data_IF_879066492288
#
_entry.id   IF_879066492288
#
_cell.length_a   1.000
_cell.length_b   1.000
_cell.length_c   1.000
_cell.angle_alpha   90.00
_cell.angle_beta   90.00
_cell.angle_gamma   90.00
#
_symmetry.space_group_name_H-M   'P 1'
#
loop_
_entity.id
_entity.type
_entity.pdbx_description
1 polymer ?
#
# COMPACT_ATOMS: atom_id res chain seq x y z
N UNK A 1 13.52 84.49 3.47
CA UNK A 1 14.95 84.32 3.26
C UNK A 1 16.01 84.01 4.53
N UNK A 2 16.89 83.95 4.64
CA UNK A 2 18.40 83.22 5.38
C UNK A 2 17.82 82.50 6.51
N UNK A 3 18.86 81.43 6.65
CA UNK A 3 19.20 80.03 7.53
C UNK A 3 20.27 80.67 8.61
N UNK A 4 20.46 80.17 9.61
CA UNK A 4 21.49 79.65 9.77
C UNK A 4 21.05 78.35 10.94
N UNK A 5 22.18 77.25 10.81
CA UNK A 5 22.61 76.22 11.71
C UNK A 5 23.02 76.69 13.20
N UNK A 6 23.03 76.14 13.54
CA UNK A 6 24.37 75.61 15.14
C UNK A 6 24.38 74.48 15.98
N UNK A 7 25.04 74.01 15.60
CA UNK A 7 25.71 72.42 16.07
C UNK A 7 25.38 72.29 18.08
N UNK A 8 24.91 70.98 18.44
CA UNK A 8 24.64 71.08 20.16
C UNK A 8 26.14 69.74 20.58
N UNK A 9 27.00 70.55 21.14
CA UNK A 9 27.75 69.09 21.83
C UNK A 9 27.09 68.63 23.08
N UNK A 10 27.89 67.40 23.09
CA UNK A 10 27.17 66.60 24.46
C UNK A 10 27.77 67.34 25.89
N UNK A 11 27.03 66.61 27.11
CA UNK A 11 27.15 66.50 28.19
C UNK A 11 26.92 65.26 29.02
N UNK A 12 28.08 64.35 29.48
CA UNK A 12 27.49 63.28 30.31
C UNK A 12 26.77 63.19 31.58
N UNK A 13 26.40 62.60 31.74
CA UNK A 13 25.67 62.33 33.21
C UNK A 13 25.86 60.48 33.47
N UNK A 14 26.73 60.02 34.07
CA UNK A 14 26.79 59.24 35.23
C UNK A 14 26.00 58.21 35.37
N UNK A 15 27.05 56.66 35.55
CA UNK A 15 26.55 55.90 35.68
C UNK A 15 26.35 55.75 37.56
N UNK A 16 25.36 55.50 37.60
CA UNK A 16 25.00 54.30 39.38
C UNK A 16 24.26 53.21 39.15
N UNK A 17 24.59 52.21 38.86
CA UNK A 17 24.14 50.61 39.09
C UNK A 17 23.31 50.60 40.37
N UNK A 18 22.51 49.80 40.32
CA UNK A 18 22.27 48.25 41.23
C UNK A 18 21.48 47.49 41.18
N UNK A 19 22.04 45.86 41.63
CA UNK A 19 21.17 45.11 41.79
C UNK A 19 20.34 44.27 40.88
N UNK A 20 21.09 42.99 40.60
CA UNK A 20 20.31 41.72 40.20
C UNK A 20 19.32 41.92 40.95
N UNK A 21 17.88 40.94 39.94
CA UNK A 21 16.76 40.34 40.44
C UNK A 21 16.87 39.18 39.29
N UNK A 22 16.57 38.28 39.97
CA UNK A 22 16.28 36.93 39.23
C UNK A 22 15.03 36.65 38.56
N UNK A 23 14.16 37.13 37.76
CA UNK A 23 13.26 36.35 36.70
C UNK A 23 13.42 35.11 36.67
N UNK A 24 12.47 34.10 37.22
CA UNK A 24 12.35 33.08 36.55
C UNK A 24 11.37 32.78 34.97
N UNK A 25 12.00 31.84 34.10
CA UNK A 25 11.79 31.66 33.19
C UNK A 25 10.41 31.43 32.56
N UNK A 26 9.03 32.72 32.17
CA UNK A 26 7.89 31.90 31.96
C UNK A 26 8.25 31.20 30.59
N UNK A 27 7.77 29.88 31.13
CA UNK A 27 7.66 28.80 29.45
C UNK A 27 6.65 29.50 28.79
N UNK A 28 6.53 30.09 27.64
CA UNK A 28 5.15 30.46 27.08
C UNK A 28 5.23 29.05 26.30
N UNK A 29 3.76 29.02 27.03
CA UNK A 29 3.11 27.14 26.55
C UNK A 29 2.37 28.20 25.28
N UNK A 30 3.06 27.79 23.88
CA UNK A 30 1.67 27.62 22.88
C UNK A 30 1.05 26.87 22.88
N UNK A 31 -0.48 26.99 22.76
CA UNK A 31 -1.41 25.97 22.63
C UNK A 31 -1.62 26.10 21.35
N UNK A 32 -1.66 25.16 20.12
CA UNK A 32 -2.10 24.65 19.37
C UNK A 32 -3.60 24.93 19.35
N UNK A 33 -4.30 25.26 19.00
CA UNK A 33 -6.15 25.44 18.71
C UNK A 33 -6.53 25.26 17.02
N UNK A 34 -5.97 24.56 16.81
CA UNK A 34 -6.00 24.94 15.07
C UNK A 34 -7.11 23.42 14.48
N UNK A 35 -7.75 23.74 14.51
CA UNK A 35 -9.18 22.67 14.27
C UNK A 35 -8.61 21.60 13.50
N UNK A 36 -7.50 21.06 12.76
CA UNK A 36 -6.95 19.77 12.93
C UNK A 36 -6.79 18.81 14.39
N UNK A 37 -5.68 19.59 14.81
CA UNK A 37 -5.12 19.25 16.03
C UNK A 37 -6.36 19.43 17.30
N UNK A 38 -6.86 19.75 17.39
CA UNK A 38 -7.98 19.12 18.00
C UNK A 38 -9.08 17.93 17.84
N UNK A 39 -9.20 17.43 16.07
CA UNK A 39 -9.94 16.77 15.80
C UNK A 39 -8.45 15.18 15.96
N UNK A 40 -7.58 15.25 15.75
CA UNK A 40 -6.68 14.88 15.91
C UNK A 40 -6.66 13.91 16.93
N UNK A 41 -6.51 15.16 18.47
CA UNK A 41 -6.65 14.73 19.73
C UNK A 41 -7.83 13.94 20.17
N UNK A 42 -9.20 14.55 19.81
CA UNK A 42 -10.54 14.02 19.52
C UNK A 42 -10.41 12.27 19.27
N UNK A 43 -10.07 11.87 17.86
CA UNK A 43 -9.32 10.84 17.36
C UNK A 43 -8.67 10.21 18.70
N UNK A 44 -7.56 10.56 18.63
CA UNK A 44 -6.59 9.86 20.18
C UNK A 44 -7.35 9.53 21.26
N UNK A 45 -8.33 10.72 21.96
CA UNK A 45 -8.96 10.27 22.97
C UNK A 45 -10.11 9.41 22.73
N UNK A 46 -10.55 9.44 21.44
CA UNK A 46 -11.53 7.89 21.25
C UNK A 46 -11.28 6.74 21.39
N UNK A 47 -9.73 6.54 20.46
CA UNK A 47 -9.09 5.63 20.21
C UNK A 47 -8.23 5.07 21.92
N UNK A 48 -8.43 5.78 22.52
CA UNK A 48 -8.28 5.42 23.93
C UNK A 48 -8.93 5.24 24.94
N UNK A 49 -10.14 4.98 24.61
CA UNK A 49 -11.36 4.92 25.26
C UNK A 49 -12.00 3.99 24.30
N UNK A 50 -11.36 2.82 23.42
CA UNK A 50 -11.91 1.82 23.31
C UNK A 50 -12.39 0.47 24.16
N UNK A 51 -13.32 -0.06 24.59
CA UNK A 51 -13.91 -1.12 24.87
C UNK A 51 -12.52 -1.94 24.81
N UNK A 52 -11.43 -2.34 23.97
CA UNK A 52 -10.60 -2.93 23.94
C UNK A 52 -9.51 -2.32 24.21
N UNK A 53 -9.23 -1.03 24.71
CA UNK A 53 -7.77 -0.35 24.99
C UNK A 53 -8.32 -0.84 26.69
N UNK A 54 -9.49 -0.69 26.79
CA UNK A 54 -10.23 -0.92 28.66
C UNK A 54 -9.78 -2.28 28.41
N UNK A 55 -10.01 -3.20 28.23
CA UNK A 55 -10.18 -4.64 28.43
C UNK A 55 -8.32 -5.09 28.46
N UNK A 56 -7.65 -4.93 27.85
CA UNK A 56 -6.14 -4.63 27.96
C UNK A 56 -5.53 -3.91 28.83
N UNK A 57 -6.26 -2.54 29.29
CA UNK A 57 -6.02 -1.89 30.63
C UNK A 57 -6.28 -2.74 31.83
N UNK A 58 -7.14 -3.26 31.24
CA UNK A 58 -7.49 -4.71 32.76
C UNK A 58 -6.78 -5.72 32.49
N UNK A 59 -6.17 -6.05 31.68
CA UNK A 59 -5.09 -7.16 31.66
C UNK A 59 -3.80 -6.88 32.28
N UNK A 60 -3.76 -5.66 31.73
CA UNK A 60 -2.29 -5.08 32.32
C UNK A 60 -2.69 -4.22 33.73
N UNK A 61 -3.40 -4.24 34.21
CA UNK A 61 -3.88 -3.79 35.96
C UNK A 61 -3.81 -5.47 36.39
N UNK A 62 -4.42 -6.19 35.96
CA UNK A 62 -4.01 -7.45 36.42
C UNK A 62 -3.05 -8.05 36.56
N UNK A 63 -1.71 -7.82 35.81
CA UNK A 63 -0.55 -7.84 35.70
C UNK A 63 0.30 -7.10 36.71
N UNK A 64 0.11 -5.85 36.53
CA UNK A 64 0.97 -4.71 37.05
C UNK A 64 1.06 -4.70 38.31
N UNK A 65 -0.42 -5.07 39.49
CA UNK A 65 -0.36 -5.75 40.44
C UNK A 65 0.68 -6.31 41.16
N UNK A 66 1.21 -7.29 40.73
CA UNK A 66 2.36 -8.24 40.70
C UNK A 66 4.16 -7.93 40.29
N UNK A 67 3.92 -6.71 39.75
CA UNK A 67 5.35 -6.33 39.21
C UNK A 67 6.29 -5.62 40.08
N UNK A 68 6.87 -5.78 41.59
CA UNK A 68 8.02 -5.61 42.37
C UNK A 68 9.33 -4.87 41.10
N UNK A 69 9.37 -3.64 41.45
CA UNK A 69 10.53 -3.49 40.48
C UNK A 69 11.61 -3.90 40.51
N UNK A 70 11.92 -4.94 39.12
CA UNK A 70 13.20 -5.66 38.80
C UNK A 70 14.45 -5.39 39.85
N UNK A 71 15.03 -5.76 40.69
CA UNK A 71 16.02 -5.66 41.24
C UNK A 71 17.46 -4.77 40.36
N UNK A 72 18.04 -3.75 40.38
CA UNK A 72 19.32 -3.88 39.56
C UNK A 72 20.93 -4.70 40.39
N UNK A 73 20.29 -5.46 39.45
CA UNK A 73 21.56 -6.23 39.81
C UNK A 73 21.36 -7.42 38.59
N UNK A 74 22.90 -8.54 38.79
CA UNK A 74 22.94 -9.49 38.23
C UNK A 74 21.64 -10.60 38.47
N UNK A 75 20.85 -11.08 37.26
CA UNK A 75 20.06 -12.05 37.37
C UNK A 75 20.36 -13.49 37.60
N UNK A 76 20.10 -14.29 38.43
CA UNK A 76 20.26 -15.52 38.86
C UNK A 76 19.87 -16.48 37.76
N UNK A 77 20.33 -17.83 37.50
CA UNK A 77 19.66 -18.03 36.31
C UNK A 77 18.44 -18.85 37.13
N UNK A 78 18.00 -18.84 38.01
CA UNK A 78 16.50 -19.47 38.41
C UNK A 78 15.49 -18.33 38.10
N UNK A 79 16.23 -16.78 38.68
CA UNK A 79 15.08 -15.14 37.74
C UNK A 79 15.27 -15.37 36.19
N UNK A 80 16.16 -15.57 35.37
CA UNK A 80 16.34 -15.88 34.12
C UNK A 80 14.84 -16.56 33.75
N UNK A 81 15.00 -17.58 34.58
CA UNK A 81 13.82 -19.26 34.03
C UNK A 81 12.42 -18.67 34.36
N UNK A 82 12.27 -17.99 35.34
CA UNK A 82 10.88 -17.55 35.86
C UNK A 82 10.47 -16.52 34.87
N UNK A 83 11.48 -15.28 34.73
CA UNK A 83 11.23 -14.25 33.35
C UNK A 83 10.96 -14.87 31.88
N UNK A 84 11.57 -15.83 31.77
CA UNK A 84 10.86 -16.80 30.54
C UNK A 84 9.58 -17.66 30.49
N UNK A 85 9.64 -18.02 31.75
CA UNK A 85 7.83 -18.90 31.94
C UNK A 85 7.23 -17.83 32.07
N UNK A 86 7.18 -16.22 33.18
CA UNK A 86 6.26 -15.38 32.74
C UNK A 86 6.03 -14.75 31.40
N UNK A 87 6.78 -14.49 31.00
CA UNK A 87 7.10 -14.19 29.33
C UNK A 87 6.28 -14.63 28.50
N UNK A 88 6.39 -16.12 28.99
CA UNK A 88 5.69 -17.39 28.16
C UNK A 88 4.29 -16.93 28.76
N UNK A 89 3.70 -17.20 29.31
CA UNK A 89 2.54 -17.28 29.92
C UNK A 89 2.24 -15.53 29.23
N UNK A 90 2.21 -15.05 29.28
CA UNK A 90 1.95 -13.05 29.25
C UNK A 90 1.68 -13.67 27.36
N UNK A 91 2.54 -13.95 26.73
CA UNK A 91 2.56 -14.12 25.13
C UNK A 91 1.77 -15.13 25.19
N UNK A 92 1.00 -16.42 25.57
CA UNK A 92 -0.03 -17.53 25.74
C UNK A 92 -1.36 -16.67 25.74
N UNK A 93 -1.26 -15.38 26.39
CA UNK A 93 -2.65 -14.94 26.96
C UNK A 93 -2.75 -14.00 25.80
N UNK A 94 -1.40 -13.13 25.22
CA UNK A 94 -1.60 -12.22 24.31
C UNK A 94 -2.18 -13.22 22.95
N UNK A 95 -1.49 -14.21 22.45
CA UNK A 95 -1.48 -14.97 21.45
C UNK A 95 -3.19 -15.79 21.42
N UNK A 96 -4.14 -15.83 22.58
CA UNK A 96 -5.29 -16.40 22.65
C UNK A 96 -6.12 -14.94 22.32
N UNK A 97 -6.03 -14.47 22.95
CA UNK A 97 -6.82 -12.63 22.60
C UNK A 97 -6.15 -12.23 20.95
N UNK A 98 -5.31 -12.49 20.88
CA UNK A 98 -4.92 -11.49 19.47
C UNK A 98 -5.41 -12.03 18.09
N UNK A 99 -6.18 -11.39 16.85
CA UNK A 99 -6.08 -12.17 16.09
C UNK A 99 -5.47 -12.56 14.87
N UNK A 100 -4.45 -11.28 14.49
CA UNK A 100 -3.24 -11.63 13.52
C UNK A 100 -2.05 -11.61 14.38
N UNK A 101 -0.78 -12.17 13.54
CA UNK A 101 0.58 -12.30 13.87
C UNK A 101 1.04 -10.76 14.41
N UNK A 102 0.59 -10.02 13.79
CA UNK A 102 1.48 -8.41 13.53
C UNK A 102 0.24 -7.65 14.89
N UNK A 103 -0.73 -7.82 15.39
CA UNK A 103 -1.17 -8.07 16.97
C UNK A 103 -0.30 -8.24 17.85
N UNK A 104 -0.09 -9.51 17.90
CA UNK A 104 1.49 -10.54 18.77
C UNK A 104 2.91 -9.35 18.88
N UNK A 105 2.74 -9.39 17.34
CA UNK A 105 4.41 -8.69 16.88
C UNK A 105 4.19 -7.11 18.01
N UNK A 106 3.15 -6.68 17.51
CA UNK A 106 3.37 -5.37 18.14
C UNK A 106 3.79 -4.85 19.65
N UNK A 107 3.37 -6.10 20.27
CA UNK A 107 4.05 -6.47 21.53
C UNK A 107 5.13 -6.76 22.44
N UNK A 108 5.76 -7.11 21.39
CA UNK A 108 7.52 -7.88 21.47
C UNK A 108 8.29 -6.94 21.95
N UNK A 109 7.93 -6.23 21.78
CA UNK A 109 9.03 -4.53 22.29
C UNK A 109 8.81 -4.66 23.87
N UNK A 110 7.83 -4.47 24.33
CA UNK A 110 6.81 -4.01 25.32
C UNK A 110 7.29 -5.43 26.55
N UNK A 111 7.16 -6.34 25.79
CA UNK A 111 7.58 -7.85 26.64
C UNK A 111 8.85 -8.25 26.38
N UNK A 112 9.57 -7.82 25.72
CA UNK A 112 11.06 -8.16 25.72
C UNK A 112 11.79 -6.71 26.98
N UNK A 113 11.16 -5.78 27.30
CA UNK A 113 12.09 -4.88 28.02
C UNK A 113 11.52 -5.41 29.44
N UNK A 114 9.90 -5.84 29.46
CA UNK A 114 9.36 -6.21 31.03
C UNK A 114 9.98 -7.38 31.74
N UNK A 115 10.50 -8.29 30.85
CA UNK A 115 11.38 -9.38 30.99
C UNK A 115 12.75 -9.64 31.20
N UNK A 116 13.42 -8.64 30.15
CA UNK A 116 14.89 -8.02 29.47
C UNK A 116 14.95 -9.56 28.95
N UNK A 117 13.96 -9.66 27.93
CA UNK A 117 14.49 -10.76 26.89
C UNK A 117 15.53 -10.15 25.92
N UNK A 118 16.88 -11.12 26.24
CA UNK A 118 17.50 -11.08 24.77
C UNK A 118 16.81 -11.48 22.92
N UNK A 119 15.72 -11.60 23.27
CA UNK A 119 14.82 -11.83 21.99
C UNK A 119 13.77 -12.33 22.17
N UNK A 120 12.41 -11.97 21.25
CA UNK A 120 11.29 -12.14 20.98
C UNK A 120 11.18 -12.31 19.62
N UNK A 121 10.49 -13.19 19.04
CA UNK A 121 10.26 -12.94 17.64
C UNK A 121 9.38 -14.41 16.94
N UNK A 122 8.86 -14.38 15.99
CA UNK A 122 8.54 -15.20 15.11
C UNK A 122 9.63 -16.13 14.71
N UNK A 123 9.53 -17.47 14.88
CA UNK A 123 10.13 -18.42 14.17
C UNK A 123 10.27 -18.47 12.28
N UNK A 124 10.57 -19.08 11.84
CA UNK A 124 10.74 -19.74 10.53
C UNK A 124 8.91 -20.18 10.34
N UNK A 125 8.26 -21.41 11.04
CA UNK A 125 7.38 -22.15 11.36
C UNK A 125 6.34 -21.18 11.80
N UNK A 126 6.39 -19.98 11.99
CA UNK A 126 5.18 -19.21 12.53
C UNK A 126 4.90 -19.60 13.93
N UNK A 127 6.36 -19.99 14.96
CA UNK A 127 5.77 -20.04 16.12
C UNK A 127 6.62 -18.76 16.88
N UNK A 128 6.48 -18.76 18.01
CA UNK A 128 6.93 -17.22 18.73
C UNK A 128 8.20 -17.78 19.83
N UNK A 129 9.77 -17.75 19.43
CA UNK A 129 10.56 -18.07 19.72
C UNK A 129 11.17 -17.17 20.74
N UNK A 130 11.13 -16.72 22.28
CA UNK A 130 11.55 -15.93 23.78
C UNK A 130 13.25 -16.76 23.68
N UNK A 131 14.24 -15.94 23.97
CA UNK A 131 15.18 -15.89 24.53
C UNK A 131 16.02 -15.39 25.55
N UNK A 132 16.25 -15.71 26.39
CA UNK A 132 17.09 -15.07 27.44
C UNK A 132 18.19 -16.23 28.28
N UNK A 133 18.19 -17.78 27.57
CA UNK A 133 19.28 -18.56 28.33
C UNK A 133 18.38 -18.95 29.65
N UNK A 134 17.40 -19.57 29.57
CA UNK A 134 17.02 -20.96 28.33
C UNK A 134 16.11 -20.60 27.17
N UNK A 135 15.60 -20.72 26.04
CA UNK A 135 14.79 -20.84 25.45
C UNK A 135 13.85 -21.42 25.56
N UNK A 136 12.23 -21.05 25.20
CA UNK A 136 11.00 -20.93 25.08
C UNK A 136 10.65 -21.09 23.67
N UNK A 137 9.58 -21.98 23.21
CA UNK A 137 9.03 -21.79 22.10
C UNK A 137 7.31 -21.65 22.59
N UNK A 138 6.34 -20.91 21.33
CA UNK A 138 4.75 -20.74 22.10
C UNK A 138 4.43 -21.07 20.21
N UNK A 139 4.03 -22.36 20.03
CA UNK A 139 3.10 -22.24 18.78
C UNK A 139 1.65 -21.21 18.52
N UNK A 140 2.27 -20.68 17.45
CA UNK A 140 1.23 -19.73 17.09
C UNK A 140 0.32 -20.16 15.67
N UNK A 141 0.67 -21.58 15.34
CA UNK A 141 0.63 -21.64 13.68
C UNK A 141 -0.71 -21.57 12.76
N UNK A 142 -1.68 -21.52 13.87
CA UNK A 142 -3.15 -21.29 13.29
C UNK A 142 -3.49 -20.16 13.23
N UNK A 143 -2.49 -19.10 13.48
CA UNK A 143 -3.07 -17.40 13.38
C UNK A 143 -2.59 -17.28 11.70
N UNK A 144 -3.84 -16.02 11.72
CA UNK A 144 -3.70 -15.74 10.25
C UNK A 144 -2.25 -14.70 9.94
N UNK A 145 -2.12 -14.88 8.92
CA UNK A 145 -0.46 -14.08 8.88
C UNK A 145 -0.94 -12.56 8.16
N UNK A 146 -0.41 -11.50 8.73
CA UNK A 146 -0.35 -10.02 8.36
C UNK A 146 0.58 -9.71 7.69
N UNK A 147 0.50 -8.45 7.61
CA UNK A 147 2.19 -7.89 7.14
C UNK A 147 3.61 -7.87 7.85
N UNK A 148 4.64 -7.82 8.03
CA UNK A 148 5.60 -7.66 8.77
C UNK A 148 6.21 -9.20 9.41
N UNK A 149 5.39 -10.60 9.51
CA UNK A 149 5.76 -11.48 9.39
C UNK A 149 6.46 -12.11 7.95
N UNK A 150 7.49 -12.44 7.28
CA UNK A 150 8.07 -13.35 6.80
C UNK A 150 8.09 -14.72 7.12
N UNK A 151 7.06 -15.50 7.28
CA UNK A 151 7.41 -17.02 7.50
C UNK A 151 8.07 -17.74 6.68
N UNK A 152 9.40 -18.17 7.20
CA UNK A 152 10.50 -19.03 6.26
C UNK A 152 10.17 -19.21 5.22
N UNK A 153 11.07 -18.34 4.04
CA UNK A 153 11.07 -18.98 2.98
C UNK A 153 10.12 -17.55 2.26
N UNK A 154 11.07 -16.89 1.61
CA UNK A 154 10.33 -15.85 0.49
C UNK A 154 9.01 -15.78 -0.35
N UNK A 155 7.64 -15.50 0.71
CA UNK A 155 6.38 -16.24 0.27
C UNK A 155 6.54 -14.86 -0.62
N UNK A 156 6.64 -15.21 -1.65
CA UNK A 156 6.96 -14.23 -3.25
C UNK A 156 5.56 -14.90 -3.92
N UNK A 157 4.59 -13.87 -4.30
CA UNK A 157 3.13 -13.97 -5.38
C UNK A 157 3.27 -15.30 -6.45
N UNK A 158 2.63 -16.52 -6.21
CA UNK A 158 2.70 -17.28 -6.91
C UNK A 158 1.39 -17.74 -7.84
N UNK A 159 1.74 -17.35 -8.87
CA UNK A 159 0.16 -17.25 -10.17
C UNK A 159 1.01 -18.23 -10.95
N UNK A 160 -0.53 -19.12 -10.82
CA UNK A 160 -0.40 -20.08 -12.26
C UNK A 160 -1.66 -19.89 -12.89
N UNK A 161 -1.51 -20.10 -14.44
CA UNK A 161 -2.68 -19.53 -15.17
C UNK A 161 -3.32 -20.91 -15.80
N UNK A 162 -4.32 -21.42 -16.39
CA UNK A 162 -4.27 -22.37 -17.65
C UNK A 162 -5.24 -21.56 -18.62
N UNK A 163 -4.93 -21.91 -19.95
CA UNK A 163 -5.17 -21.45 -21.36
C UNK A 163 -6.21 -22.37 -22.02
N UNK A 164 -6.48 -22.11 -22.61
CA UNK A 164 -7.46 -22.40 -24.15
C UNK A 164 -7.38 -21.82 -25.03
N UNK A 165 -7.74 -22.19 -26.46
CA UNK A 165 -7.40 -21.88 -27.41
C UNK A 165 -9.34 -21.50 -27.77
N UNK A 166 -10.08 -20.00 -27.93
CA UNK A 166 -10.94 -19.83 -28.11
C UNK A 166 -11.54 -18.96 -29.34
N UNK A 167 -12.19 -19.05 -30.42
CA UNK A 167 -11.98 -18.32 -31.48
C UNK A 167 -10.97 -17.35 -32.33
N UNK A 168 -9.92 -18.29 -32.09
CA UNK A 168 -8.74 -17.83 -32.47
C UNK A 168 -7.77 -16.95 -31.51
N UNK A 169 -8.18 -17.03 -30.10
CA UNK A 169 -7.38 -16.05 -29.66
C UNK A 169 -6.99 -16.95 -28.12
N UNK A 170 -6.22 -17.04 -27.98
CA UNK A 170 -6.06 -17.69 -26.15
C UNK A 170 -6.37 -16.57 -24.93
N UNK A 171 -7.06 -17.71 -24.01
CA UNK A 171 -8.44 -17.19 -23.24
C UNK A 171 -7.71 -18.15 -22.13
N UNK A 172 -8.17 -17.16 -20.84
CA UNK A 172 -7.40 -17.46 -19.48
C UNK A 172 -8.72 -18.42 -18.97
N UNK A 173 -8.61 -20.00 -18.53
CA UNK A 173 -9.74 -20.76 -18.40
C UNK A 173 -9.37 -21.40 -16.72
N UNK A 174 -8.33 -20.99 -16.20
CA UNK A 174 -7.79 -20.82 -14.78
C UNK A 174 -6.99 -20.17 -14.03
N UNK A 175 -6.69 -19.51 -13.12
CA UNK A 175 -5.98 -18.75 -12.37
C UNK A 175 -5.47 -19.61 -10.70
N UNK A 176 -4.82 -19.38 -10.24
CA UNK A 176 -4.42 -19.84 -9.21
C UNK A 176 -3.37 -19.16 -8.29
N UNK A 177 -3.70 -17.81 -8.14
CA UNK A 177 -2.91 -16.88 -6.75
C UNK A 177 -2.47 -18.20 -5.19
N UNK A 178 -1.29 -19.07 -5.28
CA UNK A 178 -1.37 -19.69 -4.09
C UNK A 178 0.35 -19.37 -3.74
N UNK A 179 0.72 -18.58 -2.72
CA UNK A 179 0.11 -17.19 -2.14
C UNK A 179 0.21 -16.34 -2.60
N UNK A 180 -1.08 -15.44 -2.79
CA UNK A 180 -1.44 -14.03 -2.77
C UNK A 180 -0.49 -13.06 -1.77
N UNK A 181 -0.23 -11.96 -2.07
CA UNK A 181 0.36 -11.48 -0.41
C UNK A 181 -0.10 -9.46 -0.56
N UNK A 182 0.53 -9.07 0.20
CA UNK A 182 0.36 -7.43 0.40
C UNK A 182 1.82 -6.80 -0.21
N UNK A 183 2.62 -7.79 -0.68
CA UNK A 183 3.49 -7.70 -1.62
C UNK A 183 3.62 -7.85 -2.60
N UNK A 184 2.39 -7.85 -2.95
CA UNK A 184 2.32 -8.39 -4.87
C UNK A 184 2.57 -6.89 -5.55
N UNK A 185 3.15 -7.47 -6.71
CA UNK A 185 3.47 -6.05 -7.94
C UNK A 185 2.08 -5.79 -8.46
N UNK A 186 2.26 -4.59 -8.65
CA UNK A 186 1.21 -3.59 -9.58
C UNK A 186 0.83 -4.42 -10.97
N UNK A 187 -0.72 -5.10 -10.94
CA UNK A 187 -1.06 -5.62 -12.25
C UNK A 187 -1.30 -4.37 -13.54
N UNK A 188 -1.42 -4.99 -14.46
CA UNK A 188 -1.83 -4.02 -15.70
C UNK A 188 -3.36 -4.38 -16.21
N UNK A 189 -3.85 -2.85 -16.71
CA UNK A 189 -5.07 -3.07 -17.19
C UNK A 189 -4.87 -4.19 -18.59
N UNK A 190 -5.99 -4.45 -19.31
CA UNK A 190 -5.38 -5.36 -20.92
C UNK A 190 -5.15 -4.38 -21.73
N UNK A 191 -3.82 -5.62 -21.76
CA UNK A 191 -3.07 -5.37 -23.09
C UNK A 191 -4.15 -5.01 -24.42
N UNK A 192 -3.75 -4.03 -25.64
CA UNK A 192 -4.45 -4.02 -26.88
C UNK A 192 -4.62 -5.11 -28.00
N UNK A 193 -3.21 -5.33 -27.73
CA UNK A 193 -2.96 -7.03 -28.68
C UNK A 193 -4.19 -8.07 -28.09
N UNK A 194 -4.34 -8.36 -26.64
CA UNK A 194 -4.68 -9.56 -25.72
C UNK A 194 -6.10 -9.61 -26.42
N UNK A 195 -6.25 -10.95 -26.70
CA UNK A 195 -7.72 -11.42 -26.99
C UNK A 195 -8.21 -10.71 -29.04
N UNK A 196 -8.18 -9.44 -29.48
CA UNK A 196 -8.05 -8.99 -30.73
C UNK A 196 -8.78 -9.89 -31.46
N UNK A 197 -8.49 -11.04 -31.60
CA UNK A 197 -9.16 -11.93 -32.58
C UNK A 197 -10.48 -12.29 -32.52
N UNK A 198 -10.85 -12.50 -31.01
CA UNK A 198 -11.56 -12.81 -30.47
C UNK A 198 -13.01 -11.62 -30.04
N UNK A 199 -12.28 -10.71 -29.63
CA UNK A 199 -12.94 -9.80 -28.86
C UNK A 199 -13.59 -8.75 -30.27
N UNK A 200 -12.89 -9.02 -31.45
CA UNK A 200 -13.31 -8.48 -32.86
C UNK A 200 -14.47 -9.39 -33.79
N UNK A 201 -15.01 -10.21 -32.64
CA UNK A 201 -16.26 -10.95 -33.25
C UNK A 201 -17.30 -10.60 -32.46
N UNK A 202 -16.95 -10.31 -30.79
CA UNK A 202 -18.16 -10.03 -30.23
C UNK A 202 -19.03 -8.34 -30.28
N UNK A 203 -20.01 -8.12 -29.62
CA UNK A 203 -20.20 -7.13 -29.24
C UNK A 203 -19.66 -6.34 -28.26
N UNK A 204 -18.71 -5.10 -28.46
CA UNK A 204 -17.90 -4.58 -27.32
C UNK A 204 -18.34 -2.86 -27.29
N UNK A 205 -19.16 -2.91 -28.00
CA UNK A 205 -19.84 -1.17 -27.79
C UNK A 205 -20.21 -0.52 -26.80
N UNK A 206 -19.47 0.35 -26.07
CA UNK A 206 -19.78 1.03 -25.06
C UNK A 206 -21.26 0.88 -24.28
N UNK A 207 -21.98 1.69 -26.10
CA UNK A 207 -23.15 1.92 -25.47
C UNK A 207 -24.47 0.89 -25.63
N UNK A 208 -23.89 -0.17 -25.36
CA UNK A 208 -24.40 -1.62 -25.64
C UNK A 208 -24.73 -1.70 -24.14
N UNK A 209 -26.07 -2.02 -23.66
CA UNK A 209 -26.31 -2.65 -22.49
C UNK A 209 -25.44 -3.90 -21.76
N UNK A 210 -24.94 -3.66 -20.54
CA UNK A 210 -23.82 -4.71 -20.07
C UNK A 210 -24.06 -5.72 -20.01
N UNK A 211 -25.66 -6.76 -20.83
CA UNK A 211 -25.87 -7.88 -20.75
C UNK A 211 -25.53 -8.55 -22.14
N UNK A 212 -25.30 -7.42 -22.90
CA UNK A 212 -24.75 -7.54 -23.99
C UNK A 212 -23.54 -7.28 -24.86
N UNK A 213 -22.74 -6.63 -23.74
CA UNK A 213 -21.39 -5.92 -24.06
C UNK A 213 -20.31 -6.80 -23.56
N UNK A 214 -19.49 -7.11 -24.23
CA UNK A 214 -18.31 -7.83 -23.89
C UNK A 214 -16.98 -7.13 -23.72
N UNK A 215 -16.35 -7.17 -22.34
CA UNK A 215 -15.28 -6.94 -21.86
C UNK A 215 -13.66 -8.23 -21.79
N UNK A 216 -12.72 -7.42 -21.80
CA UNK A 216 -11.99 -8.43 -21.36
C UNK A 216 -11.82 -8.28 -19.76
N UNK A 217 -12.32 -9.32 -18.87
CA UNK A 217 -12.61 -9.87 -17.93
C UNK A 217 -10.82 -10.41 -17.34
N UNK A 218 -10.00 -10.05 -16.55
CA UNK A 218 -9.40 -10.77 -15.41
C UNK A 218 -9.97 -11.72 -14.66
N UNK A 219 -8.64 -12.61 -14.39
CA UNK A 219 -9.02 -13.86 -13.83
C UNK A 219 -8.52 -13.37 -12.08
N UNK A 220 -7.33 -12.92 -12.40
CA UNK A 220 -6.41 -12.06 -11.35
C UNK A 220 -6.60 -10.55 -11.43
N UNK A 221 -7.37 -10.28 -11.04
CA UNK A 221 -7.46 -8.57 -10.92
C UNK A 221 -6.21 -8.00 -10.37
N UNK A 222 -5.83 -6.64 -11.57
CA UNK A 222 -5.15 -5.82 -11.75
C UNK A 222 -4.97 -4.72 -10.85
N UNK A 223 -5.44 -5.23 -9.35
CA UNK A 223 -4.91 -4.09 -8.24
C UNK A 223 -4.37 -4.85 -7.44
N UNK A 224 -4.26 -6.48 -7.69
CA UNK A 224 -3.44 -7.55 -6.84
C UNK A 224 -2.41 -8.14 -8.15
N UNK A 225 -2.06 -7.48 -8.93
CA UNK A 225 -0.61 -8.04 -9.40
C UNK A 225 -1.38 -8.48 -11.40
N UNK A 226 -2.44 -8.82 -11.04
CA UNK A 226 -2.89 -9.41 -12.30
C UNK A 226 -2.48 -8.36 -13.55
N UNK A 227 -1.67 -9.37 -14.64
CA UNK A 227 -1.44 -8.96 -15.82
C UNK A 227 -2.61 -8.31 -16.86
N UNK A 228 -2.55 -7.68 -17.55
CA UNK A 228 -3.08 -7.54 -18.52
C UNK A 228 -2.88 -8.22 -20.23
N UNK A 229 -2.87 -9.69 -20.23
CA UNK A 229 -2.22 -10.66 -20.99
C UNK A 229 -3.38 -11.58 -21.37
N UNK A 230 -3.01 -12.26 -22.37
CA UNK A 230 -4.35 -13.47 -23.02
C UNK A 230 -4.06 -14.13 -21.58
N UNK A 231 -3.26 -15.30 -21.00
CA UNK A 231 -3.67 -16.27 -20.11
C UNK A 231 -4.30 -15.50 -18.93
N UNK A 232 -4.29 -14.33 -18.62
CA UNK A 232 -5.06 -13.55 -17.03
C UNK A 232 -6.77 -13.00 -17.58
N UNK A 233 -6.53 -12.93 -18.88
CA UNK A 233 -8.21 -12.40 -19.60
C UNK A 233 -8.99 -13.21 -19.86
N UNK A 234 -10.24 -13.23 -19.81
CA UNK A 234 -11.34 -13.93 -20.71
C UNK A 234 -12.41 -13.23 -21.27
N UNK A 235 -13.07 -13.40 -22.20
CA UNK A 235 -14.18 -12.54 -22.54
C UNK A 235 -15.15 -12.88 -21.75
N UNK A 236 -15.82 -11.62 -21.11
CA UNK A 236 -16.72 -11.30 -19.82
C UNK A 236 -17.68 -10.86 -20.16
N UNK A 237 -19.56 -11.08 -20.27
CA UNK A 237 -19.82 -9.35 -19.72
C UNK A 237 -19.95 -8.60 -18.98
N UNK A 238 -20.38 -7.27 -19.18
CA UNK A 238 -19.70 -6.05 -18.75
C UNK A 238 -20.37 -6.38 -17.03
N UNK A 239 -21.62 -6.40 -17.05
CA UNK A 239 -22.63 -7.08 -15.49
C UNK A 239 -21.67 -8.10 -15.04
N UNK A 240 -21.31 -9.31 -15.39
CA UNK A 240 -20.74 -10.33 -15.07
C UNK A 240 -19.35 -9.97 -14.40
N UNK A 241 -18.93 -8.94 -14.94
CA UNK A 241 -17.82 -8.28 -14.52
C UNK A 241 -17.56 -7.53 -13.47
N UNK A 242 -18.61 -6.89 -13.16
CA UNK A 242 -19.46 -5.53 -12.10
C UNK A 242 -19.68 -6.84 -11.11
N UNK A 243 -20.22 -7.77 -11.01
CA UNK A 243 -20.46 -8.96 -10.03
C UNK A 243 -19.33 -9.69 -9.67
N UNK A 244 -18.44 -10.10 -10.48
CA UNK A 244 -17.10 -10.98 -10.28
C UNK A 244 -16.08 -9.85 -8.99
N UNK A 245 -16.04 -8.40 -9.56
CA UNK A 245 -15.36 -7.51 -8.67
C UNK A 245 -16.15 -7.25 -7.26
N UNK A 246 -17.95 -7.02 -7.24
CA UNK A 246 -18.42 -6.54 -6.24
C UNK A 246 -18.31 -8.25 -5.15
N UNK A 247 -18.69 -9.67 -5.27
CA UNK A 247 -18.86 -10.06 -4.60
C UNK A 247 -17.36 -11.33 -4.03
N UNK A 248 -16.60 -11.20 -4.94
CA UNK A 248 -15.17 -11.50 -4.54
C UNK A 248 -13.97 -10.76 -4.78
N UNK A 249 -13.86 -10.12 -5.91
CA UNK A 249 -12.19 -9.32 -5.81
C UNK A 249 -12.45 -8.07 -4.54
N UNK A 250 -13.32 -7.03 -4.61
CA UNK A 250 -13.15 -6.73 -3.54
C UNK A 250 -12.80 -7.20 -1.86
N UNK A 251 -13.40 -8.38 -2.10
CA UNK A 251 -13.19 -9.23 -0.64
C UNK A 251 -11.60 -9.67 -0.24
N UNK A 252 -10.90 -10.56 -1.36
CA UNK A 252 -9.88 -9.90 -1.86
C UNK A 252 -9.00 -8.93 -1.90
N UNK A 253 -9.46 -8.21 -2.55
CA UNK A 253 -8.11 -6.38 -2.29
C UNK A 253 -8.50 -6.13 -0.74
N UNK A 254 -9.37 -6.28 -0.27
CA UNK A 254 -9.62 -6.13 1.52
C UNK A 254 -8.38 -6.63 2.04
N UNK A 255 -8.21 -7.82 2.11
CA UNK A 255 -7.57 -8.99 2.37
C UNK A 255 -6.17 -8.14 2.28
N UNK A 256 -5.69 -9.04 1.37
CA UNK A 256 -4.69 -8.34 0.64
C UNK A 256 -4.06 -6.79 1.32
N UNK A 257 -4.68 -5.95 0.12
CA UNK A 257 -4.13 -4.63 0.48
C UNK A 257 -4.25 -3.71 1.69
N UNK A 258 -5.81 -3.86 2.97
CA UNK A 258 -5.98 -3.03 3.42
C UNK A 258 -5.61 -4.19 4.67
N UNK A 259 -5.70 -5.10 4.49
CA UNK A 259 -5.27 -6.05 6.28
C UNK A 259 -4.26 -6.67 6.04
N UNK A 260 -3.49 -6.50 5.08
CA UNK A 260 -2.46 -7.06 4.47
C UNK A 260 -2.03 -8.79 4.72
N UNK A 261 -3.35 -9.47 4.23
CA UNK A 261 -3.30 -11.36 4.79
C UNK A 261 -2.57 -11.96 3.48
N UNK A 262 -2.21 -12.93 3.66
CA UNK A 262 -1.70 -13.69 2.60
C UNK A 262 -2.88 -14.58 2.38
N UNK A 263 -2.91 -14.66 1.06
CA UNK A 263 -4.84 -15.30 0.42
C UNK A 263 -4.38 -16.18 -0.72
N UNK A 264 -5.33 -17.70 -0.25
CA UNK A 264 -5.45 -18.27 -1.73
C UNK A 264 -6.38 -17.31 -2.29
N UNK A 265 -6.33 -17.38 -3.73
CA UNK A 265 -7.24 -17.07 -4.82
C UNK A 265 -7.12 -18.34 -6.10
N UNK A 266 -8.69 -18.91 -6.15
CA UNK A 266 -8.66 -19.24 -7.60
C UNK A 266 -10.12 -18.88 -8.29
N UNK A 267 -10.03 -18.52 -9.26
CA UNK A 267 -10.54 -18.40 -10.67
C UNK A 267 -10.85 -19.80 -11.33
N UNK A 268 -11.59 -20.06 -11.86
CA UNK A 268 -12.15 -21.24 -12.76
C UNK A 268 -13.38 -20.84 -13.75
N UNK A 269 -12.59 -21.11 -15.02
CA UNK A 269 -14.30 -20.45 -16.26
C UNK A 269 -14.27 -22.12 -16.94
N UNK A 270 -15.98 -22.40 -16.33
CA UNK A 270 -16.19 -23.21 -17.33
C UNK A 270 -17.02 -22.53 -18.63
N UNK A 271 -16.48 -23.37 -19.83
CA UNK A 271 -17.65 -22.52 -21.11
C UNK A 271 -18.79 -23.21 -20.87
N UNK A 272 -20.05 -21.88 -21.13
CA UNK A 272 -21.30 -22.36 -21.45
C UNK A 272 -22.29 -22.36 -22.55
N UNK A 273 -21.09 -22.47 -23.19
CA UNK A 273 -21.72 -22.37 -24.77
C UNK A 273 -21.05 -21.02 -26.11
N UNK A 274 -20.70 -21.16 -26.97
CA UNK A 274 -20.32 -20.27 -27.73
C UNK A 274 -20.92 -19.99 -29.42
N UNK A 275 -20.98 -19.04 -29.94
CA UNK A 275 -21.46 -18.92 -31.08
C UNK A 275 -20.49 -17.74 -32.10
N UNK A 276 -19.53 -18.15 -32.85
CA UNK A 276 -18.81 -16.98 -33.58
C UNK A 276 -18.62 -17.03 -34.84
N UNK A 277 -19.42 -17.55 -35.74
CA UNK A 277 -19.75 -17.63 -37.37
C UNK A 277 -20.99 -16.44 -37.65
N UNK A 278 -21.97 -15.99 -36.67
CA UNK A 278 -22.19 -14.73 -37.18
C UNK A 278 -21.98 -13.50 -37.14
N UNK A 279 -23.03 -12.49 -37.20
CA UNK A 279 -22.52 -11.39 -36.81
C UNK A 279 -22.73 -10.82 -35.57
N UNK A 280 -21.57 -9.52 -35.08
CA UNK A 280 -21.52 -9.29 -33.73
C UNK A 280 -22.13 -9.41 -33.01
N UNK A 281 -23.65 -8.94 -33.35
CA UNK A 281 -24.50 -8.86 -32.64
C UNK A 281 -25.34 -10.48 -32.12
N UNK A 282 -25.31 -11.19 -32.79
CA UNK A 282 -25.78 -12.85 -32.67
C UNK A 282 -24.48 -13.48 -32.02
N UNK A 283 -23.28 -13.28 -32.45
CA UNK A 283 -22.22 -13.79 -31.42
C UNK A 283 -22.19 -13.61 -30.19
N UNK A 284 -21.95 -14.85 -29.32
CA UNK A 284 -21.72 -14.43 -27.57
C UNK A 284 -20.97 -15.89 -27.34
N UNK A 285 -20.19 -15.53 -26.33
CA UNK A 285 -19.28 -16.60 -25.63
C UNK A 285 -20.11 -17.24 -23.80
N UNK A 286 -20.92 -17.83 -23.72
CA UNK A 286 -21.35 -17.76 -22.49
C UNK A 286 -20.10 -18.52 -21.66
N UNK A 287 -20.23 -18.13 -20.17
CA UNK A 287 -19.22 -18.96 -19.37
C UNK A 287 -20.19 -18.83 -17.97
N UNK A 288 -19.72 -19.51 -16.79
CA UNK A 288 -19.32 -20.08 -15.89
C UNK A 288 -18.50 -19.68 -14.87
N UNK A 289 -17.84 -18.94 -14.45
CA UNK A 289 -17.04 -18.37 -13.27
C UNK A 289 -17.06 -18.59 -11.76
N UNK A 290 -16.15 -19.82 -11.16
CA UNK A 290 -16.13 -20.62 -10.15
C UNK A 290 -14.67 -19.88 -9.47
N UNK A 291 -15.33 -19.32 -8.58
CA UNK A 291 -14.45 -18.59 -7.45
C UNK A 291 -14.36 -18.70 -6.26
N UNK A 292 -12.86 -18.93 -5.52
CA UNK A 292 -13.07 -19.45 -4.25
C UNK A 292 -11.53 -18.27 -3.86
N UNK A 293 -11.86 -18.08 -2.55
CA UNK A 293 -10.89 -17.57 -2.21
C UNK A 293 -11.10 -17.22 -0.86
N UNK A 294 -9.30 -17.72 0.18
CA UNK A 294 -9.48 -17.79 1.86
C UNK A 294 -7.98 -16.76 2.09
N UNK A 295 -7.86 -16.40 3.40
CA UNK A 295 -6.64 -15.93 4.18
C UNK A 295 -5.86 -17.43 4.61
N UNK A 296 -4.90 -17.34 4.02
CA UNK A 296 -4.00 -18.35 4.84
C UNK A 296 -3.63 -18.12 6.47
N UNK A 297 -3.19 -19.10 7.38
CA UNK A 297 -2.49 -19.18 8.54
C UNK A 297 -0.94 -19.49 8.36
N UNK A 298 -0.63 -19.17 9.72
CA UNK A 298 1.04 -18.83 9.85
C UNK A 298 1.37 -20.17 9.24
N UNK A 299 0.73 -21.12 8.82
CA UNK A 299 1.68 -22.53 8.59
C UNK A 299 1.19 -22.80 6.99
N UNK A 300 0.85 -22.03 6.59
CA UNK A 300 -0.16 -22.30 5.20
C UNK A 300 -1.21 -22.36 4.71
N UNK A 301 -2.18 -23.19 5.83
CA UNK A 301 -3.52 -23.63 5.79
C UNK A 301 -4.43 -22.60 5.25
N UNK A 302 -5.64 -23.34 4.77
CA UNK A 302 -6.44 -22.10 4.98
C UNK A 302 -7.06 -21.87 6.39
N UNK A 303 -7.44 -20.58 6.69
CA UNK A 303 -8.61 -19.99 7.47
C UNK A 303 -10.12 -20.49 7.47
N UNK A 304 -10.73 -19.92 8.94
CA UNK A 304 -12.35 -20.37 8.78
C UNK A 304 -12.53 -19.41 7.92
N UNK A 305 -12.15 -17.87 7.67
CA UNK A 305 -12.73 -16.97 6.48
C UNK A 305 -12.79 -17.63 5.02
N UNK A 306 -13.61 -18.05 4.68
CA UNK A 306 -13.56 -18.25 3.03
C UNK A 306 -14.82 -17.51 2.20
N UNK A 307 -14.75 -17.46 1.29
CA UNK A 307 -15.79 -16.93 -0.14
C UNK A 307 -15.46 -17.65 -1.03
N UNK A 308 -16.85 -18.28 -1.66
CA UNK A 308 -16.85 -18.63 -2.82
C UNK A 308 -18.37 -18.41 -3.52
N UNK A 309 -18.16 -18.15 -4.85
CA UNK A 309 -18.88 -17.39 -5.28
C UNK A 309 -18.82 -17.94 -7.10
N UNK A 310 -20.19 -18.56 -7.56
CA UNK A 310 -20.03 -18.74 -9.03
C UNK A 310 -20.91 -17.48 -9.83
N UNK A 311 -20.20 -16.65 -10.80
CA UNK A 311 -20.50 -15.86 -11.81
C UNK A 311 -20.87 -16.44 -12.94
N UNK A 312 -22.29 -16.20 -13.72
CA UNK A 312 -22.89 -16.55 -14.94
C UNK A 312 -22.76 -15.60 -15.73
N UNK A 313 -21.40 -15.50 -17.13
CA UNK A 313 -21.65 -14.68 -18.49
C UNK A 313 -22.26 -15.00 -19.51
N UNK A 314 -23.56 -14.46 -19.70
CA UNK A 314 -24.44 -14.61 -20.27
C UNK A 314 -25.35 -13.91 -21.45
N UNK A 315 -24.76 -13.66 -22.71
CA UNK A 315 -25.67 -12.65 -23.77
C UNK A 315 -26.70 -12.47 -23.20
N UNK A 316 -27.57 -11.92 -23.33
CA UNK A 316 -28.97 -11.30 -22.90
C UNK A 316 -29.40 -11.47 -21.86
N UNK A 317 -28.70 -11.83 -20.63
CA UNK A 317 -29.61 -12.58 -19.79
C UNK A 317 -29.21 -11.01 -18.61
N UNK A 318 -30.95 -11.05 -18.48
CA UNK A 318 -31.22 -9.73 -17.26
C UNK A 318 -31.01 -10.48 -15.98
N UNK A 319 -31.62 -11.68 -16.01
CA UNK A 319 -31.75 -12.81 -14.53
C UNK A 319 -30.23 -13.17 -14.67
N UNK A 320 -29.39 -12.17 -13.97
CA UNK A 320 -28.05 -13.00 -13.60
C UNK A 320 -28.67 -13.51 -11.88
N UNK A 321 -28.96 -15.13 -12.03
CA UNK A 321 -29.13 -15.83 -10.88
C UNK A 321 -29.07 -15.22 -9.93
N UNK A 322 -29.83 -14.96 -9.01
CA UNK A 322 -29.38 -14.36 -7.29
C UNK A 322 -28.89 -15.78 -7.03
N UNK A 323 -27.28 -15.35 -6.37
CA UNK A 323 -26.85 -16.64 -6.13
C UNK A 323 -27.94 -17.40 -5.17
N UNK A 324 -27.28 -18.65 -4.92
CA UNK A 324 -27.82 -19.14 -4.28
C UNK A 324 -27.23 -18.82 -3.19
N UNK A 325 -26.93 -18.08 -2.19
CA UNK A 325 -27.14 -17.44 -1.16
C UNK A 325 -26.29 -18.17 -0.27
N UNK A 326 -24.76 -18.19 0.01
CA UNK A 326 -23.70 -18.40 0.65
C UNK A 326 -24.29 -17.24 1.08
N UNK A 327 -24.16 -17.45 2.63
CA UNK A 327 -24.74 -16.42 3.68
C UNK A 327 -23.31 -16.47 4.03
N UNK A 328 -22.34 -15.33 3.77
CA UNK A 328 -21.57 -14.93 4.51
C UNK A 328 -21.28 -15.12 6.17
N UNK A 329 -21.29 -15.92 6.82
CA UNK A 329 -22.12 -16.14 8.31
C UNK A 329 -20.54 -15.41 9.00
N UNK A 330 -20.25 -14.07 8.59
CA UNK A 330 -19.92 -12.51 9.23
C UNK A 330 -20.28 -13.59 10.20
N UNK A 331 -20.02 -13.85 11.28
CA UNK A 331 -20.26 -13.56 12.99
C UNK A 331 -19.40 -13.01 13.78
N UNK A 332 -19.71 -11.61 13.44
CA UNK A 332 -19.68 -10.61 14.55
C UNK A 332 -18.17 -10.65 14.73
N UNK A 333 -17.17 -10.52 13.87
CA UNK A 333 -15.92 -10.89 14.69
C UNK A 333 -15.18 -9.90 14.12
N UNK A 334 -15.65 -8.47 14.13
CA UNK A 334 -15.01 -7.16 13.90
C UNK A 334 -13.23 -7.46 13.74
N UNK A 335 -13.51 -7.56 12.16
CA UNK A 335 -11.98 -7.27 11.59
C UNK A 335 -11.25 -6.04 12.14
N UNK A 336 -9.68 -6.63 12.76
CA UNK A 336 -9.18 -6.05 13.39
C UNK A 336 -8.08 -5.61 12.17
N UNK A 337 -7.49 -4.39 11.86
CA UNK A 337 -6.48 -4.37 10.86
C UNK A 337 -5.84 -3.97 11.80
N UNK A 338 -4.90 -4.32 11.02
CA UNK A 338 -2.98 -3.72 11.60
C UNK A 338 -2.63 -2.63 11.10
N UNK A 339 -2.91 -1.91 12.69
CA UNK A 339 -2.37 -0.16 12.75
C UNK A 339 -1.05 -0.11 12.71
N UNK A 340 -0.04 -0.92 11.89
CA UNK A 340 1.38 -1.33 11.46
C UNK A 340 1.39 -1.11 10.41
N UNK A 341 -0.02 -1.62 9.44
CA UNK A 341 -0.02 -1.50 7.68
C UNK A 341 -0.10 -0.06 8.01
N UNK A 342 0.80 0.85 7.10
CA UNK A 342 1.19 2.12 6.60
C UNK A 342 -0.53 2.43 5.85
N UNK A 343 -0.90 3.72 5.41
CA UNK A 343 -1.67 3.56 4.88
C UNK A 343 -1.28 3.06 3.38
N UNK A 344 -0.98 1.96 2.55
CA UNK A 344 -0.63 1.08 1.32
C UNK A 344 -1.82 1.09 0.70
N UNK A 345 -2.51 2.05 0.74
CA UNK A 345 -3.05 2.64 -1.20
C UNK A 345 -1.49 1.79 -1.95
N UNK A 346 -1.94 0.86 -3.08
CA UNK A 346 -0.85 1.43 -4.03
C UNK A 346 -0.65 2.40 -4.76
N UNK A 347 -0.27 3.92 -3.82
CA UNK A 347 -0.75 4.80 -4.22
C UNK A 347 -0.10 4.99 -5.80
N UNK A 348 0.80 4.73 -6.61
CA UNK A 348 1.11 4.23 -7.45
C UNK A 348 0.76 3.56 -8.58
N UNK A 349 -0.59 3.26 -8.12
CA UNK A 349 -1.48 2.61 -9.38
C UNK A 349 -2.12 3.10 -10.35
N UNK A 350 -1.37 3.13 -11.27
CA UNK A 350 -1.45 3.85 -12.63
C UNK A 350 -2.68 3.24 -13.42
N UNK A 351 -3.50 2.25 -13.45
CA UNK A 351 -4.78 2.03 -13.21
C UNK A 351 -5.94 2.41 -13.44
N UNK A 352 -6.46 3.42 -12.68
CA UNK A 352 -7.21 4.34 -12.96
C UNK A 352 -6.47 6.21 -13.85
N UNK A 353 -7.23 6.22 -14.24
CA UNK A 353 -6.96 7.04 -15.41
C UNK A 353 -5.94 8.80 -15.10
N UNK A 354 -5.55 8.60 -14.23
CA UNK A 354 -5.36 9.78 -13.63
C UNK A 354 -3.90 9.15 -13.61
N UNK A 355 -3.01 9.87 -14.60
CA UNK A 355 -1.65 9.74 -14.59
C UNK A 355 -1.28 10.54 -13.18
N UNK A 356 -0.16 9.78 -12.10
CA UNK A 356 0.34 10.48 -11.52
C UNK A 356 0.09 12.24 -10.56
N UNK A 357 -0.99 12.08 -10.89
CA UNK A 357 -1.79 13.68 -10.09
C UNK A 357 -1.97 13.65 -9.16
N UNK A 358 -1.41 12.62 -8.09
CA UNK A 358 -1.15 12.18 -6.56
C UNK A 358 0.26 11.78 -6.14
N UNK A 359 1.17 11.75 -7.16
CA UNK A 359 2.57 11.83 -6.93
C UNK A 359 3.01 13.05 -6.33
N UNK A 360 2.70 13.55 -4.70
CA UNK A 360 3.29 14.79 -4.73
C UNK A 360 4.52 15.51 -4.84
N UNK A 361 4.47 16.92 -5.25
CA UNK A 361 5.25 17.44 -5.57
C UNK A 361 6.79 17.38 -5.03
N UNK A 362 7.12 17.08 -4.12
CA UNK A 362 8.24 16.91 -3.47
C UNK A 362 8.90 15.48 -3.80
N UNK A 363 7.73 14.76 -3.62
CA UNK A 363 8.53 13.02 -3.86
C UNK A 363 8.71 13.31 -5.50
N UNK A 364 7.63 14.28 -6.32
CA UNK A 364 8.17 14.35 -7.79
C UNK A 364 9.37 14.47 -8.34
N UNK A 365 9.41 15.39 -7.35
CA UNK A 365 11.30 16.37 -7.71
C UNK A 365 11.90 15.41 -7.04
N UNK A 366 12.25 14.63 -6.14
CA UNK A 366 13.27 13.37 -5.80
C UNK A 366 13.40 12.73 -6.76
N UNK A 367 12.51 12.15 -7.67
CA UNK A 367 12.24 11.42 -8.71
C UNK A 367 12.87 11.88 -9.44
N UNK A 368 12.71 13.16 -9.72
CA UNK A 368 13.56 13.26 -11.02
C UNK A 368 15.14 13.98 -11.03
N UNK A 369 15.26 14.25 -10.10
CA UNK A 369 16.60 14.40 -9.25
C UNK A 369 17.90 12.81 -9.33
N UNK A 370 16.78 11.92 -8.68
CA UNK A 370 17.46 10.49 -9.05
C UNK A 370 17.58 10.06 -10.59
N UNK A 371 16.52 10.48 -11.22
CA UNK A 371 16.60 9.98 -12.80
C UNK A 371 17.60 10.73 -13.37
N UNK A 372 17.70 12.04 -12.94
CA UNK A 372 18.71 12.85 -13.75
C UNK A 372 20.37 12.76 -13.80
N UNK A 373 20.09 12.48 -12.07
CA UNK A 373 22.19 12.07 -11.13
C UNK A 373 22.28 10.83 -11.15
N UNK A 374 21.11 9.88 -10.76
CA UNK A 374 21.68 8.76 -10.37
C UNK A 374 20.72 7.37 -11.26
N UNK A 375 20.69 8.05 -12.40
CA UNK A 375 19.84 6.89 -13.20
C UNK A 375 20.04 5.43 -12.72
N UNK A 376 21.27 5.15 -12.24
CA UNK A 376 21.14 3.23 -12.15
C UNK A 376 20.73 2.99 -10.84
N UNK A 377 20.37 4.27 -9.66
CA UNK A 377 19.26 3.82 -8.61
C UNK A 377 18.45 4.11 -8.35
N UNK A 378 17.73 4.41 -9.87
CA UNK A 378 15.97 3.98 -10.26
C UNK A 378 15.81 2.87 -10.34
N UNK A 379 16.57 2.02 -10.72
CA UNK A 379 16.20 0.61 -10.43
C UNK A 379 16.27 0.08 -8.93
N UNK A 380 16.56 0.53 -7.94
CA UNK A 380 16.31 0.16 -6.24
C UNK A 380 14.49 0.46 -6.38
N UNK A 381 14.29 1.55 -6.83
CA UNK A 381 12.62 1.84 -7.09
C UNK A 381 11.76 0.40 -7.17
N UNK A 382 12.61 -0.28 -8.20
CA UNK A 382 11.72 -1.74 -8.04
C UNK A 382 11.99 -2.73 -7.52
N UNK A 383 12.55 -2.61 -6.31
CA UNK A 383 12.95 -2.98 -5.21
C UNK A 383 12.16 -2.81 -3.66
N UNK A 384 11.43 -1.15 -4.59
CA UNK A 384 10.37 -0.59 -3.09
C UNK A 384 9.22 -1.42 -3.34
N UNK A 385 8.57 -2.22 -2.73
CA UNK A 385 7.38 -2.58 -2.21
C UNK A 385 5.66 -1.76 -2.90
N UNK A 386 5.27 -2.47 -3.85
CA UNK A 386 4.15 -2.03 -4.95
C UNK A 386 4.62 -0.71 -5.87
N UNK A 387 6.07 -1.15 -6.42
CA UNK A 387 6.47 -0.55 -7.88
C UNK A 387 7.01 -1.76 -8.86
N UNK A 388 5.71 -2.00 -9.03
CA UNK A 388 5.65 -2.98 -10.17
C UNK A 388 6.36 -2.63 -11.34
N UNK A 389 6.63 -3.56 -12.45
CA UNK A 389 7.61 -3.24 -14.20
C UNK A 389 6.80 -1.84 -14.70
N UNK A 390 5.43 -2.03 -14.41
CA UNK A 390 4.30 -1.32 -15.33
C UNK A 390 4.64 0.65 -14.63
N UNK A 391 4.10 0.50 -13.07
CA UNK A 391 4.44 1.55 -12.33
C UNK A 391 5.91 2.23 -12.66
N UNK A 392 6.90 1.48 -12.93
CA UNK A 392 7.96 1.84 -12.61
C UNK A 392 8.30 2.12 -14.09
N UNK A 393 7.80 1.93 -15.29
CA UNK A 393 7.60 2.53 -16.48
C UNK A 393 6.96 3.80 -17.21
N UNK A 394 6.01 3.85 -16.31
CA UNK A 394 4.67 5.14 -16.50
C UNK A 394 5.96 5.94 -15.68
N UNK A 395 6.29 5.65 -14.73
CA UNK A 395 7.06 6.52 -13.96
C UNK A 395 8.16 7.22 -15.01
N UNK A 396 8.71 6.23 -15.33
CA UNK A 396 10.31 6.39 -16.23
C UNK A 396 9.48 7.44 -17.65
N UNK A 397 8.21 7.41 -18.42
CA UNK A 397 7.89 8.10 -19.35
C UNK A 397 7.38 9.56 -18.83
N UNK A 398 6.58 9.43 -17.97
CA UNK A 398 6.46 10.67 -17.34
C UNK A 398 7.33 11.65 -16.95
N UNK A 399 8.51 11.10 -16.23
CA UNK A 399 9.80 11.35 -15.69
C UNK A 399 10.44 12.39 -17.10
N UNK A 400 11.04 11.63 -18.54
CA UNK A 400 11.06 11.64 -19.62
C UNK A 400 9.97 13.01 -20.72
N UNK A 401 9.11 12.99 -20.47
CA UNK A 401 7.42 13.65 -21.24
C UNK A 401 7.78 14.91 -20.45
N UNK A 402 7.84 14.90 -18.85
CA UNK A 402 8.17 16.42 -18.40
C UNK A 402 9.44 17.19 -18.06
N UNK A 403 10.83 16.14 -18.69
CA UNK A 403 12.23 16.45 -18.42
C UNK A 403 12.11 17.24 -20.32
N UNK A 404 11.33 16.33 -21.11
CA UNK A 404 11.13 17.11 -22.56
C UNK A 404 10.67 18.86 -22.29
N UNK A 405 9.34 19.26 -21.43
CA UNK A 405 8.49 20.47 -21.35
C UNK A 405 10.00 21.41 -20.59
N UNK A 406 10.27 20.93 -19.25
CA UNK A 406 11.42 21.42 -18.30
C UNK A 406 12.65 22.13 -19.56
N UNK A 407 13.18 21.11 -20.28
CA UNK A 407 13.97 21.44 -21.08
C UNK A 407 13.84 22.85 -22.49
N UNK A 408 12.51 22.36 -22.88
CA UNK A 408 11.64 23.38 -23.56
C UNK A 408 11.86 24.55 -23.20
N UNK A 409 11.21 24.88 -22.00
CA UNK A 409 11.50 26.18 -21.06
C UNK A 409 12.69 26.80 -20.74
N UNK A 410 13.53 25.74 -20.98
CA UNK A 410 14.83 26.15 -19.78
C UNK A 410 15.77 26.73 -21.72
N UNK A 411 15.67 25.76 -22.72
CA UNK A 411 15.69 26.67 -23.56
C UNK A 411 15.13 27.69 -24.31
N UNK A 412 13.98 27.65 -24.33
CA UNK A 412 12.90 28.96 -24.59
C UNK A 412 13.52 30.28 -23.76
N UNK A 413 13.97 30.11 -22.52
CA UNK A 413 14.19 31.20 -21.69
C UNK A 413 15.88 31.34 -21.70
N UNK A 414 16.51 30.32 -22.44
CA UNK A 414 17.80 30.62 -23.06
C UNK A 414 18.17 31.28 -24.21
N UNK A 415 16.73 30.97 -25.03
CA UNK A 415 16.91 31.77 -25.98
C UNK A 415 16.03 33.30 -26.48
N UNK A 416 14.91 33.42 -25.19
CA UNK A 416 14.82 34.68 -25.08
C UNK A 416 15.99 35.81 -24.29
N UNK A 417 16.16 35.18 -23.21
CA UNK A 417 17.54 36.27 -22.78
C UNK A 417 19.00 36.15 -23.85
N UNK A 418 19.04 35.83 -24.56
CA UNK A 418 20.27 35.46 -25.46
C UNK A 418 20.41 36.74 -26.81
N UNK A 419 18.96 36.88 -26.80
CA UNK A 419 18.67 37.91 -28.12
C UNK A 419 18.87 39.18 -28.06
N UNK A 420 19.42 39.75 -26.29
CA UNK A 420 19.52 41.08 -26.45
C UNK A 420 20.74 41.39 -25.98
N UNK A 421 21.64 40.49 -25.16
CA UNK A 421 22.60 40.95 -24.64
C UNK A 421 24.01 40.38 -25.65
N UNK A 422 23.00 39.60 -26.87
CA UNK A 422 24.48 39.59 -28.31
C UNK A 422 24.71 40.55 -29.04
N UNK A 423 23.49 41.45 -29.56
CA UNK A 423 23.54 42.02 -29.92
C UNK A 423 24.18 43.85 -29.91
N UNK A 424 23.73 43.79 -28.27
CA UNK A 424 24.82 44.50 -27.91
C UNK A 424 26.04 44.32 -27.52
N UNK A 425 26.31 43.86 -27.09
CA UNK A 425 28.47 43.05 -27.38
C UNK A 425 28.67 43.44 -28.88
N UNK A 426 28.03 42.96 -29.76
CA UNK A 426 28.30 42.95 -30.90
C UNK A 426 28.46 44.13 -31.55
N UNK A 427 27.28 45.11 -31.19
CA UNK A 427 27.39 46.39 -31.20
C UNK A 427 28.82 47.63 -30.61
N UNK A 428 28.90 47.07 -29.00
CA UNK A 428 29.91 47.85 -28.74
C UNK A 428 31.29 47.15 -28.92
N UNK A 429 31.48 45.84 -29.68
CA UNK A 429 32.99 45.63 -30.05
C UNK A 429 33.13 45.99 -31.84
N UNK A 430 32.09 46.55 -32.54
CA UNK A 430 32.09 46.88 -33.57
C UNK A 430 32.46 48.53 -33.18
N UNK A 431 31.78 49.52 -32.31
CA UNK A 431 32.22 51.23 -31.82
C UNK A 431 33.55 51.10 -31.10
N UNK A 432 34.45 50.12 -30.31
CA UNK A 432 35.14 50.21 -30.22
C UNK A 432 36.31 49.77 -30.71
N UNK A 433 36.14 49.28 -32.78
CA UNK A 433 37.18 48.63 -33.63
C UNK A 433 37.07 50.58 -34.33
N UNK A 434 36.45 51.17 -34.24
CA UNK A 434 36.16 52.32 -35.08
C UNK A 434 36.94 53.28 -34.35
N UNK A 435 37.44 53.60 -33.60
CA UNK A 435 37.98 54.63 -32.39
C UNK A 435 39.58 54.25 -32.90
N UNK A 436 40.11 53.92 -33.15
CA UNK A 436 41.64 52.87 -33.48
C UNK A 436 42.20 53.26 -34.67
N UNK A 437 41.35 53.71 -35.85
CA UNK A 437 42.04 54.02 -37.40
C UNK A 437 41.87 56.16 -37.68
#
# INVERSE_FOLDING_TARGET
MHQHADTKKRSAATLNAPANTTSTPSTLQFIDNRPETLNHKKQQETANKSPRVTQLEAVDAKVNDTIQPLPSGKRSKAQMQEDVNLAKAEVEQLVKSAKTTGEVEAYFPMIQEKYRLKHIGFNKNGEIEIEINPKAKINSSNRLISSGFQPSGDRTMKVQYTTESLGGSTVGTKMVANPIGPNHPQGGPPSSSAQKTLMGKLTTDPKQSGEDKYIKGHLLNDNIGGPGIDKNLFPITAIANKKHHDDIERTVKDWVNNKGYWVYYEVRVSNDGYKLNGTKAQNYVNAKFNCVAYPLTANGKEADEKVSVAIISKKGSVKNSTGDGYEVDMDGTSAATDSKFGTYTPELSTSKANKLSHIDDDLYENLLWIFEEAPDELNELKKLRGVGDVTFNDLIEALKNKNANVLSTRTINLLNNKSVDIYAKIAQIYHEMDEDD
#
